data_IF_774385132807
#
_entry.id   IF_774385132807
#
_cell.length_a   1.000
_cell.length_b   1.000
_cell.length_c   1.000
_cell.angle_alpha   90.00
_cell.angle_beta   90.00
_cell.angle_gamma   90.00
#
_symmetry.space_group_name_H-M   'P 1'
#
loop_
_entity.id
_entity.type
_entity.pdbx_description
1 polymer ?
2 non-polymer ?
3 water ?
#
# COMPACT_ATOMS: atom_id res chain seq x y z
N UNK A 3 34.98 1.93 14.77
CA UNK A 3 34.66 1.06 13.64
C UNK A 3 33.59 1.68 12.79
N UNK A 4 32.76 0.80 12.23
CA UNK A 4 31.49 1.23 11.67
C UNK A 4 30.82 2.14 12.67
N UNK A 5 30.91 1.77 13.96
CA UNK A 5 30.14 2.50 14.96
C UNK A 5 30.55 3.97 15.01
N UNK A 6 31.86 4.27 15.09
CA UNK A 6 32.31 5.67 15.24
C UNK A 6 32.10 6.48 13.96
N UNK A 7 31.97 5.81 12.82
CA UNK A 7 31.64 6.56 11.61
C UNK A 7 30.18 6.99 11.64
N UNK A 8 29.29 6.09 12.10
CA UNK A 8 27.88 6.44 12.22
C UNK A 8 27.65 7.58 13.21
N UNK A 9 28.51 7.67 14.24
CA UNK A 9 28.39 8.77 15.20
C UNK A 9 28.77 10.10 14.55
N UNK A 10 29.91 10.14 13.82
CA UNK A 10 30.34 11.40 13.20
C UNK A 10 29.30 11.94 12.23
N UNK A 11 28.66 11.05 11.46
CA UNK A 11 27.56 11.48 10.58
C UNK A 11 26.36 11.99 11.39
N UNK A 12 25.95 11.24 12.41
CA UNK A 12 24.86 11.69 13.27
C UNK A 12 25.12 13.08 13.84
N UNK A 13 26.36 13.34 14.27
CA UNK A 13 26.68 14.63 14.86
C UNK A 13 26.62 15.74 13.82
N UNK A 14 27.10 15.48 12.59
CA UNK A 14 27.01 16.50 11.53
C UNK A 14 25.56 16.76 11.13
N UNK A 15 24.70 15.74 11.16
CA UNK A 15 23.29 15.98 10.83
C UNK A 15 22.62 16.82 11.93
N UNK A 16 22.96 16.60 13.20
CA UNK A 16 22.37 17.40 14.28
C UNK A 16 22.77 18.87 14.18
N UNK A 17 23.77 19.20 13.35
CA UNK A 17 24.10 20.61 13.05
C UNK A 17 22.92 21.31 12.38
N UNK A 18 22.07 20.54 11.69
CA UNK A 18 20.87 21.02 11.03
C UNK A 18 19.65 21.09 11.95
N UNK A 19 19.68 20.45 13.12
CA UNK A 19 18.52 20.43 14.02
C UNK A 19 18.51 21.68 14.88
N UNK A 20 17.43 22.44 14.76
CA UNK A 20 17.27 23.75 15.38
C UNK A 20 16.38 23.66 16.62
N UNK A 21 16.53 24.65 17.50
CA UNK A 21 15.73 24.67 18.72
C UNK A 21 14.24 24.70 18.38
N UNK A 22 13.50 23.73 18.91
CA UNK A 22 12.04 23.61 18.87
C UNK A 22 11.39 23.04 17.61
N UNK A 23 12.16 22.58 16.62
CA UNK A 23 11.53 21.97 15.46
C UNK A 23 10.97 20.60 15.86
N UNK A 24 10.01 20.12 15.08
CA UNK A 24 9.45 18.80 15.34
C UNK A 24 10.07 17.81 14.36
N UNK A 25 10.55 16.70 14.90
CA UNK A 25 11.52 15.79 14.30
C UNK A 25 10.94 14.42 14.02
N UNK A 26 11.30 13.86 12.86
CA UNK A 26 11.12 12.46 12.60
C UNK A 26 12.38 11.72 13.00
N UNK A 27 12.22 10.73 13.87
CA UNK A 27 13.34 10.01 14.43
C UNK A 27 13.37 8.65 13.75
N UNK A 28 14.47 8.37 13.06
CA UNK A 28 14.56 7.13 12.33
C UNK A 28 14.75 5.93 13.25
N UNK A 29 15.06 4.81 12.62
CA UNK A 29 15.30 3.53 13.26
C UNK A 29 16.47 2.81 12.62
N UNK A 30 17.10 1.94 13.41
CA UNK A 30 18.27 1.17 13.02
C UNK A 30 19.52 1.64 13.73
N UNK A 31 20.62 0.95 13.44
CA UNK A 31 21.84 1.13 14.23
C UNK A 31 22.40 2.54 14.12
N UNK A 32 22.26 3.18 12.97
CA UNK A 32 22.82 4.50 12.78
C UNK A 32 21.91 5.58 13.36
N UNK A 33 20.60 5.39 13.27
CA UNK A 33 19.69 6.33 13.92
C UNK A 33 19.81 6.26 15.44
N UNK A 34 20.16 5.09 16.00
CA UNK A 34 20.42 4.96 17.44
C UNK A 34 21.44 6.00 17.91
N UNK A 35 22.57 6.11 17.20
CA UNK A 35 23.63 7.01 17.64
C UNK A 35 23.16 8.46 17.58
N UNK A 36 22.35 8.82 16.58
CA UNK A 36 21.74 10.13 16.53
C UNK A 36 20.84 10.39 17.74
N UNK A 37 20.14 9.37 18.25
CA UNK A 37 19.25 9.59 19.39
C UNK A 37 20.02 9.97 20.65
N UNK A 38 21.11 9.26 20.92
CA UNK A 38 21.98 9.59 22.06
C UNK A 38 22.52 11.00 21.95
N UNK A 39 23.06 11.35 20.79
CA UNK A 39 23.56 12.70 20.59
C UNK A 39 22.47 13.74 20.75
N UNK A 40 21.22 13.38 20.45
CA UNK A 40 20.12 14.32 20.72
C UNK A 40 19.79 14.35 22.20
N UNK A 41 19.87 13.18 22.87
CA UNK A 41 19.57 13.11 24.31
C UNK A 41 20.61 13.89 25.14
N UNK A 42 21.91 13.65 24.89
CA UNK A 42 22.96 14.43 25.55
C UNK A 42 22.70 15.92 25.40
N UNK A 43 22.14 16.34 24.26
CA UNK A 43 21.77 17.73 23.99
C UNK A 43 20.50 18.13 24.74
N UNK A 44 19.52 17.23 24.85
CA UNK A 44 18.29 17.53 25.60
C UNK A 44 18.59 17.95 27.03
N UNK A 45 19.37 17.15 27.76
CA UNK A 45 19.61 17.39 29.19
C UNK A 45 20.27 18.73 29.51
N UNK A 46 20.88 19.37 28.53
CA UNK A 46 21.37 20.75 28.67
C UNK A 46 20.39 21.75 28.13
N UNK A 47 19.11 21.37 28.20
CA UNK A 47 18.01 22.26 27.90
C UNK A 47 17.64 22.45 26.45
N UNK A 48 18.08 21.56 25.55
CA UNK A 48 17.67 21.64 24.16
C UNK A 48 16.20 21.24 23.99
N UNK A 49 15.48 22.01 23.18
CA UNK A 49 14.04 21.91 22.94
C UNK A 49 13.75 21.22 21.60
N UNK A 50 13.02 20.10 21.65
CA UNK A 50 12.61 19.37 20.46
C UNK A 50 11.49 18.37 20.84
N UNK A 51 10.69 17.99 19.84
CA UNK A 51 9.63 16.98 19.98
C UNK A 51 9.73 16.05 18.77
N UNK A 52 9.69 14.74 19.01
CA UNK A 52 10.00 13.74 17.98
C UNK A 52 8.93 12.68 17.80
N UNK A 53 8.71 12.28 16.55
CA UNK A 53 7.82 11.17 16.19
C UNK A 53 8.65 9.92 15.90
N UNK A 54 8.40 8.81 16.59
CA UNK A 54 9.18 7.59 16.34
C UNK A 54 8.71 6.82 15.11
N UNK A 55 9.68 6.25 14.40
CA UNK A 55 9.43 5.40 13.25
C UNK A 55 9.36 3.91 13.62
N UNK A 56 9.52 3.56 14.90
CA UNK A 56 9.37 2.16 15.24
C UNK A 56 9.04 1.96 16.72
N UNK A 57 8.72 0.72 17.00
CA UNK A 57 8.51 0.21 18.33
C UNK A 57 9.75 0.42 19.20
N UNK A 58 10.95 0.09 18.67
CA UNK A 58 12.20 0.20 19.42
C UNK A 58 12.78 1.61 19.42
N UNK A 59 12.53 2.41 18.39
CA UNK A 59 12.94 3.81 18.46
C UNK A 59 12.23 4.51 19.61
N UNK A 60 10.92 4.30 19.72
CA UNK A 60 10.16 4.90 20.82
C UNK A 60 10.72 4.51 22.18
N UNK A 61 11.00 3.22 22.41
CA UNK A 61 11.55 2.82 23.71
C UNK A 61 12.89 3.44 24.02
N UNK A 62 13.80 3.58 23.05
CA UNK A 62 15.04 4.27 23.34
C UNK A 62 14.77 5.72 23.71
N UNK A 63 13.94 6.41 22.92
CA UNK A 63 13.66 7.84 23.13
C UNK A 63 13.06 8.10 24.51
N UNK A 64 12.19 7.19 24.97
CA UNK A 64 11.56 7.30 26.28
C UNK A 64 12.55 6.98 27.38
N UNK A 65 13.43 6.01 27.13
CA UNK A 65 14.52 5.72 28.06
C UNK A 65 15.49 6.90 28.24
N UNK A 66 15.56 7.83 27.28
CA UNK A 66 16.50 8.94 27.35
C UNK A 66 15.84 10.31 27.57
N UNK A 67 14.51 10.37 27.66
CA UNK A 67 13.87 11.66 27.94
C UNK A 67 13.78 12.57 26.73
N UNK A 68 13.70 11.96 25.55
CA UNK A 68 13.39 12.70 24.34
C UNK A 68 11.89 12.86 24.27
N UNK A 69 11.36 14.09 24.24
CA UNK A 69 9.91 14.26 24.13
C UNK A 69 9.36 13.54 22.91
N UNK A 70 8.24 12.83 23.09
CA UNK A 70 7.67 12.02 22.01
C UNK A 70 6.24 12.46 21.70
N UNK A 71 5.89 12.44 20.42
CA UNK A 71 4.56 12.80 19.95
C UNK A 71 4.11 11.84 18.86
N UNK A 72 3.00 12.20 18.22
CA UNK A 72 2.30 11.33 17.28
C UNK A 72 2.06 12.12 16.00
N UNK A 73 1.93 11.41 14.87
CA UNK A 73 1.46 12.11 13.67
C UNK A 73 -0.04 12.45 13.73
N UNK A 74 -0.84 11.69 14.49
CA UNK A 74 -2.21 12.12 14.75
C UNK A 74 -2.23 13.42 15.54
N UNK A 75 -1.33 13.55 16.52
CA UNK A 75 -1.21 14.79 17.30
C UNK A 75 -0.35 15.85 16.62
N UNK A 76 0.67 15.45 15.87
CA UNK A 76 1.65 16.36 15.28
C UNK A 76 1.84 15.95 13.81
N UNK A 77 0.89 16.32 12.95
CA UNK A 77 0.82 15.71 11.61
C UNK A 77 1.84 16.20 10.62
N UNK A 78 2.47 17.34 10.86
CA UNK A 78 3.55 17.80 9.98
C UNK A 78 4.79 18.04 10.81
N UNK A 79 5.91 17.60 10.27
CA UNK A 79 7.19 17.72 10.93
C UNK A 79 8.12 18.62 10.11
N UNK A 80 9.14 19.14 10.78
CA UNK A 80 10.12 20.00 10.14
C UNK A 80 11.21 19.20 9.43
N UNK A 81 11.65 18.11 10.05
CA UNK A 81 12.85 17.43 9.61
C UNK A 81 12.81 15.99 10.09
N UNK A 82 13.11 15.06 9.18
CA UNK A 82 13.33 13.68 9.59
C UNK A 82 14.78 13.30 9.38
N UNK A 83 15.34 12.58 10.33
CA UNK A 83 16.70 12.09 10.22
C UNK A 83 16.65 10.57 10.36
N UNK A 84 17.32 9.87 9.46
CA UNK A 84 17.16 8.42 9.41
C UNK A 84 18.32 7.84 8.61
N UNK A 85 18.55 6.54 8.79
CA UNK A 85 19.58 5.86 8.05
C UNK A 85 19.08 5.43 6.69
N UNK A 86 19.91 4.62 6.03
CA UNK A 86 19.59 4.08 4.72
C UNK A 86 20.49 2.88 4.46
N UNK A 87 20.01 1.93 3.65
CA UNK A 87 20.83 0.79 3.23
C UNK A 87 21.62 1.12 1.96
N UNK A 88 21.13 2.04 1.11
CA UNK A 88 21.83 2.50 -0.08
C UNK A 88 21.42 3.92 -0.40
N UNK A 89 22.40 4.76 -0.78
CA UNK A 89 22.20 6.13 -1.26
C UNK A 89 22.97 6.27 -2.57
N UNK A 90 22.32 6.82 -3.60
CA UNK A 90 22.99 7.05 -4.87
C UNK A 90 23.17 8.54 -5.07
N UNK A 91 23.75 8.90 -6.19
CA UNK A 91 24.20 10.28 -6.38
C UNK A 91 23.03 11.26 -6.54
N UNK A 92 21.86 10.76 -6.91
CA UNK A 92 20.64 11.54 -7.00
C UNK A 92 19.90 11.65 -5.68
N UNK A 93 20.42 11.03 -4.61
CA UNK A 93 19.78 10.93 -3.30
C UNK A 93 18.50 10.09 -3.35
N UNK A 94 18.48 9.10 -4.24
CA UNK A 94 17.50 8.05 -4.19
C UNK A 94 18.02 6.95 -3.27
N UNK A 95 17.12 6.32 -2.51
CA UNK A 95 17.53 5.39 -1.47
C UNK A 95 16.89 4.03 -1.65
N UNK A 96 17.52 3.02 -1.05
CA UNK A 96 16.86 1.81 -0.64
C UNK A 96 16.82 1.79 0.89
N UNK A 97 15.65 1.58 1.46
CA UNK A 97 15.47 1.50 2.89
C UNK A 97 14.71 0.22 3.26
N UNK A 98 14.65 -0.06 4.56
CA UNK A 98 13.84 -1.15 5.09
C UNK A 98 14.56 -2.43 5.48
N UNK A 99 15.89 -2.42 5.53
CA UNK A 99 16.62 -3.55 6.09
C UNK A 99 16.31 -3.80 7.54
N UNK A 100 16.09 -2.72 8.32
CA UNK A 100 15.66 -2.88 9.70
C UNK A 100 14.18 -3.15 9.88
N UNK A 101 13.41 -3.18 8.79
CA UNK A 101 12.02 -3.55 8.81
C UNK A 101 11.03 -2.45 9.10
N UNK A 102 11.44 -1.19 9.17
CA UNK A 102 10.54 -0.11 9.52
C UNK A 102 10.21 0.80 8.34
N UNK A 103 10.37 0.32 7.12
CA UNK A 103 10.29 1.19 5.92
C UNK A 103 8.98 1.94 5.82
N UNK A 104 7.86 1.31 6.21
CA UNK A 104 6.56 1.94 6.01
C UNK A 104 6.41 3.17 6.91
N UNK A 105 6.59 2.99 8.22
CA UNK A 105 6.56 4.13 9.13
C UNK A 105 7.64 5.16 8.81
N UNK A 106 8.82 4.69 8.37
CA UNK A 106 9.87 5.62 7.97
C UNK A 106 9.45 6.47 6.77
N UNK A 107 8.84 5.85 5.75
CA UNK A 107 8.40 6.63 4.59
C UNK A 107 7.26 7.57 4.95
N UNK A 108 6.31 7.11 5.77
CA UNK A 108 5.23 7.98 6.20
C UNK A 108 5.78 9.21 6.93
N UNK A 109 6.70 8.96 7.86
CA UNK A 109 7.27 10.05 8.65
C UNK A 109 8.04 11.02 7.75
N UNK A 110 8.94 10.49 6.92
CA UNK A 110 9.74 11.35 6.04
C UNK A 110 8.86 12.16 5.09
N UNK A 111 7.84 11.52 4.51
CA UNK A 111 6.98 12.22 3.57
C UNK A 111 6.19 13.33 4.25
N UNK A 112 5.95 13.23 5.54
CA UNK A 112 5.30 14.28 6.32
C UNK A 112 6.26 15.38 6.77
N UNK A 113 7.50 15.39 6.30
CA UNK A 113 8.47 16.36 6.78
C UNK A 113 8.85 17.35 5.70
N UNK A 114 9.22 18.55 6.12
CA UNK A 114 9.72 19.54 5.18
C UNK A 114 11.02 19.09 4.52
N UNK A 115 11.78 18.25 5.21
CA UNK A 115 13.06 17.77 4.70
C UNK A 115 13.36 16.43 5.32
N UNK A 116 14.12 15.62 4.59
CA UNK A 116 14.64 14.36 5.13
C UNK A 116 16.14 14.31 4.87
N UNK A 117 16.91 14.16 5.94
CA UNK A 117 18.35 13.99 5.86
C UNK A 117 18.63 12.54 6.16
N UNK A 118 19.52 11.99 5.42
CA UNK A 118 19.96 10.63 5.68
C UNK A 118 21.30 10.73 6.40
N UNK A 119 21.60 9.74 7.24
CA UNK A 119 22.90 9.62 7.88
C UNK A 119 23.32 8.18 7.68
N UNK A 120 24.49 7.98 7.10
CA UNK A 120 24.99 6.63 6.91
C UNK A 120 26.50 6.61 6.90
N UNK A 121 27.05 5.42 7.06
CA UNK A 121 28.47 5.32 6.81
C UNK A 121 28.71 5.15 5.31
N UNK A 122 29.95 5.41 4.89
CA UNK A 122 30.36 5.38 3.49
C UNK A 122 30.11 4.06 2.77
N UNK A 123 30.03 2.94 3.47
CA UNK A 123 29.70 1.71 2.78
C UNK A 123 28.33 1.77 2.13
N UNK A 124 27.46 2.68 2.57
CA UNK A 124 26.11 2.80 2.05
C UNK A 124 26.02 3.58 0.74
N UNK A 125 27.09 4.24 0.27
CA UNK A 125 27.06 5.04 -0.97
C UNK A 125 27.36 4.13 -2.17
N UNK A 126 26.50 4.24 -3.20
CA UNK A 126 26.40 3.36 -4.36
C UNK A 126 26.48 4.18 -5.63
N UNK A 127 27.00 3.55 -6.69
CA UNK A 127 26.78 4.10 -8.03
C UNK A 127 25.33 3.90 -8.47
N UNK A 128 24.81 2.66 -8.38
CA UNK A 128 23.49 2.28 -8.87
C UNK A 128 22.75 1.47 -7.82
N UNK A 129 21.50 1.86 -7.55
CA UNK A 129 20.75 1.14 -6.54
C UNK A 129 20.52 -0.31 -7.00
N UNK A 130 20.50 -1.22 -6.03
CA UNK A 130 19.98 -2.54 -6.31
C UNK A 130 20.76 -3.74 -5.79
N UNK A 131 21.99 -3.52 -5.33
CA UNK A 131 22.78 -4.64 -4.81
C UNK A 131 22.30 -5.10 -3.45
N UNK A 132 21.87 -4.16 -2.63
CA UNK A 132 21.09 -4.47 -1.44
C UNK A 132 19.69 -4.89 -1.88
N UNK A 133 19.20 -6.05 -1.44
CA UNK A 133 17.86 -6.49 -1.88
C UNK A 133 16.77 -5.52 -1.44
N UNK A 134 15.86 -5.24 -2.34
CA UNK A 134 14.87 -4.20 -2.10
C UNK A 134 13.72 -4.73 -1.25
N UNK A 135 13.51 -4.19 -0.05
CA UNK A 135 12.36 -4.62 0.75
C UNK A 135 11.05 -4.16 0.12
N UNK A 136 10.07 -5.06 0.08
CA UNK A 136 8.72 -4.76 -0.39
C UNK A 136 7.74 -5.19 0.70
N UNK A 137 6.91 -4.25 1.19
CA UNK A 137 5.94 -4.53 2.24
C UNK A 137 4.62 -4.95 1.60
N UNK A 138 4.14 -6.15 1.95
CA UNK A 138 3.03 -6.80 1.28
C UNK A 138 1.96 -7.24 2.29
N UNK A 139 0.72 -7.33 1.82
CA UNK A 139 -0.39 -7.78 2.66
C UNK A 139 -0.32 -9.30 2.83
N UNK A 140 -0.81 -9.79 3.96
CA UNK A 140 -0.77 -11.24 4.10
C UNK A 140 -1.79 -11.91 3.19
N UNK A 141 -2.95 -11.28 2.96
CA UNK A 141 -3.93 -11.88 2.06
C UNK A 141 -3.38 -11.93 0.63
N UNK A 142 -3.53 -13.11 0.01
CA UNK A 142 -3.14 -13.30 -1.37
C UNK A 142 -1.64 -13.30 -1.61
N UNK A 143 -0.85 -13.71 -0.61
CA UNK A 143 0.61 -13.69 -0.71
C UNK A 143 1.12 -14.33 -1.99
N UNK A 144 0.54 -15.46 -2.40
CA UNK A 144 0.97 -16.11 -3.63
C UNK A 144 0.79 -15.24 -4.87
N UNK A 145 -0.39 -14.60 -5.00
CA UNK A 145 -0.64 -13.77 -6.17
C UNK A 145 0.27 -12.54 -6.17
N UNK A 146 0.52 -11.98 -4.98
CA UNK A 146 1.40 -10.83 -4.87
C UNK A 146 2.84 -11.18 -5.25
N UNK A 147 3.30 -12.38 -4.85
CA UNK A 147 4.62 -12.86 -5.25
C UNK A 147 4.76 -12.88 -6.76
N UNK A 148 3.77 -13.48 -7.45
CA UNK A 148 3.76 -13.53 -8.91
C UNK A 148 3.81 -12.15 -9.54
N UNK A 149 2.98 -11.23 -9.04
CA UNK A 149 2.93 -9.88 -9.62
C UNK A 149 4.26 -9.15 -9.44
N UNK A 150 4.91 -9.35 -8.31
CA UNK A 150 6.23 -8.76 -8.13
C UNK A 150 7.20 -9.29 -9.18
N UNK A 151 7.12 -10.59 -9.49
CA UNK A 151 7.97 -11.12 -10.55
C UNK A 151 7.56 -10.55 -11.88
N UNK A 152 6.26 -10.36 -12.10
CA UNK A 152 5.80 -9.81 -13.39
C UNK A 152 6.22 -8.36 -13.56
N UNK A 153 6.11 -7.56 -12.49
CA UNK A 153 6.64 -6.20 -12.50
C UNK A 153 8.16 -6.15 -12.75
N UNK A 154 8.92 -7.02 -12.07
CA UNK A 154 10.36 -7.04 -12.31
C UNK A 154 10.63 -7.35 -13.77
N UNK A 155 9.93 -8.35 -14.31
CA UNK A 155 10.16 -8.74 -15.70
C UNK A 155 9.95 -7.59 -16.67
N UNK A 156 8.89 -6.80 -16.48
CA UNK A 156 8.62 -5.68 -17.38
C UNK A 156 9.68 -4.58 -17.28
N UNK A 157 10.34 -4.43 -16.13
CA UNK A 157 11.47 -3.52 -15.98
C UNK A 157 12.81 -4.18 -16.26
N UNK A 158 12.82 -5.39 -16.81
CA UNK A 158 14.12 -5.95 -17.16
C UNK A 158 14.90 -6.46 -15.97
N UNK A 159 14.21 -6.85 -14.90
CA UNK A 159 14.85 -7.28 -13.66
C UNK A 159 14.50 -8.73 -13.35
N UNK A 160 15.24 -9.30 -12.41
CA UNK A 160 15.09 -10.70 -12.06
C UNK A 160 15.82 -10.94 -10.74
N UNK A 161 15.35 -11.95 -10.01
CA UNK A 161 16.10 -12.39 -8.86
C UNK A 161 15.19 -13.08 -7.89
N UNK A 162 15.79 -13.65 -6.86
CA UNK A 162 15.00 -14.35 -5.85
C UNK A 162 14.11 -13.38 -5.07
N UNK A 163 12.98 -13.91 -4.62
CA UNK A 163 12.11 -13.22 -3.69
C UNK A 163 12.07 -14.06 -2.41
N UNK A 164 12.45 -13.48 -1.28
CA UNK A 164 12.47 -14.24 -0.03
C UNK A 164 11.51 -13.55 0.93
N UNK A 165 10.48 -14.28 1.37
CA UNK A 165 9.67 -13.81 2.49
C UNK A 165 10.56 -13.69 3.70
N UNK A 166 10.62 -12.51 4.30
CA UNK A 166 11.57 -12.27 5.36
C UNK A 166 11.13 -12.90 6.66
N UNK A 167 12.06 -13.63 7.28
CA UNK A 167 11.76 -14.43 8.45
C UNK A 167 12.45 -13.86 9.66
N UNK A 168 11.88 -14.16 10.82
CA UNK A 168 12.54 -13.87 12.09
C UNK A 168 12.11 -14.96 13.05
N UNK A 169 13.07 -15.57 13.73
CA UNK A 169 12.81 -16.70 14.63
C UNK A 169 11.95 -17.79 13.99
N UNK A 170 12.15 -18.05 12.70
CA UNK A 170 11.47 -19.20 12.14
C UNK A 170 10.11 -18.95 11.51
N UNK A 171 9.47 -17.83 11.79
CA UNK A 171 8.21 -17.47 11.14
C UNK A 171 8.36 -16.09 10.51
N UNK A 172 7.49 -15.75 9.54
CA UNK A 172 7.62 -14.44 8.87
C UNK A 172 7.72 -13.26 9.81
N UNK A 173 8.62 -12.34 9.46
CA UNK A 173 8.70 -11.07 10.16
C UNK A 173 7.39 -10.32 9.99
N UNK A 174 6.79 -9.90 11.09
CA UNK A 174 5.59 -9.09 11.03
C UNK A 174 5.98 -7.64 11.28
N UNK A 175 5.60 -6.79 10.33
CA UNK A 175 5.91 -5.37 10.42
C UNK A 175 5.11 -4.75 11.54
N UNK A 176 5.56 -3.58 12.01
CA UNK A 176 4.79 -2.82 12.99
C UNK A 176 3.36 -2.63 12.52
N UNK A 177 3.15 -2.44 11.23
CA UNK A 177 1.85 -2.16 10.65
C UNK A 177 1.05 -3.38 10.24
N UNK A 178 1.54 -4.57 10.57
CA UNK A 178 0.80 -5.81 10.36
C UNK A 178 1.05 -6.50 9.04
N UNK A 179 2.16 -6.20 8.38
CA UNK A 179 2.44 -6.68 7.03
C UNK A 179 3.68 -7.56 7.02
N UNK A 180 3.86 -8.27 5.90
CA UNK A 180 5.09 -9.00 5.60
C UNK A 180 6.05 -8.17 4.75
N UNK A 181 7.31 -8.61 4.71
CA UNK A 181 8.33 -8.06 3.84
C UNK A 181 8.77 -9.17 2.89
N UNK A 182 8.82 -8.84 1.58
CA UNK A 182 9.46 -9.68 0.56
C UNK A 182 10.70 -8.92 0.13
N UNK A 183 11.86 -9.52 0.31
CA UNK A 183 13.12 -8.92 -0.11
C UNK A 183 13.45 -9.34 -1.54
N UNK A 184 13.51 -8.36 -2.43
CA UNK A 184 13.68 -8.62 -3.85
C UNK A 184 15.13 -8.37 -4.25
N UNK A 185 15.81 -9.46 -4.63
CA UNK A 185 17.21 -9.37 -5.00
C UNK A 185 17.36 -9.12 -6.50
N UNK A 186 17.24 -7.86 -6.88
CA UNK A 186 17.30 -7.48 -8.28
C UNK A 186 18.70 -7.14 -8.73
N UNK A 187 19.62 -6.95 -7.79
CA UNK A 187 21.00 -6.77 -8.22
C UNK A 187 21.36 -5.39 -8.71
N UNK A 188 20.62 -4.90 -9.70
CA UNK A 188 20.86 -3.57 -10.26
C UNK A 188 19.54 -2.99 -10.70
N UNK A 189 19.22 -1.78 -10.23
CA UNK A 189 17.94 -1.13 -10.53
C UNK A 189 18.23 0.19 -11.25
N UNK A 190 18.35 0.19 -12.57
CA UNK A 190 18.75 1.43 -13.27
C UNK A 190 17.65 2.47 -13.36
N UNK A 191 16.37 2.08 -13.33
CA UNK A 191 15.27 3.05 -13.32
C UNK A 191 14.40 2.79 -12.09
N UNK A 192 14.75 3.35 -10.93
CA UNK A 192 13.91 3.15 -9.74
C UNK A 192 12.47 3.61 -9.91
N UNK A 193 12.23 4.76 -10.56
CA UNK A 193 10.88 5.30 -10.66
C UNK A 193 9.95 4.35 -11.38
N UNK A 194 10.40 3.84 -12.53
CA UNK A 194 9.59 2.89 -13.29
C UNK A 194 9.25 1.65 -12.46
N UNK A 195 10.23 1.12 -11.75
CA UNK A 195 10.00 -0.03 -10.87
C UNK A 195 9.01 0.31 -9.75
N UNK A 196 9.10 1.52 -9.20
CA UNK A 196 8.21 1.91 -8.10
C UNK A 196 6.76 1.95 -8.55
N UNK A 197 6.51 2.51 -9.75
CA UNK A 197 5.16 2.49 -10.33
C UNK A 197 4.65 1.06 -10.56
N UNK A 198 5.50 0.20 -11.10
CA UNK A 198 5.11 -1.18 -11.40
C UNK A 198 4.78 -1.98 -10.14
N UNK A 199 5.49 -1.72 -9.03
CA UNK A 199 5.19 -2.34 -7.74
C UNK A 199 3.93 -1.76 -7.08
N UNK A 200 3.73 -0.43 -7.15
CA UNK A 200 2.48 0.13 -6.61
C UNK A 200 1.28 -0.42 -7.34
N UNK A 201 1.41 -0.74 -8.62
CA UNK A 201 0.27 -1.24 -9.39
C UNK A 201 -0.20 -2.60 -8.89
N UNK A 202 0.57 -3.25 -8.03
CA UNK A 202 0.17 -4.53 -7.47
C UNK A 202 -0.75 -4.27 -6.28
N UNK A 203 -2.01 -4.71 -6.31
CA UNK A 203 -2.89 -4.45 -5.15
C UNK A 203 -2.35 -5.01 -3.83
N UNK A 204 -1.59 -6.11 -3.89
CA UNK A 204 -0.96 -6.71 -2.72
C UNK A 204 0.16 -5.89 -2.09
N UNK A 205 0.79 -5.00 -2.85
CA UNK A 205 1.90 -4.20 -2.34
C UNK A 205 1.39 -3.02 -1.52
N UNK A 206 1.85 -2.93 -0.28
CA UNK A 206 1.51 -1.83 0.62
C UNK A 206 2.47 -0.66 0.42
N UNK A 207 3.75 -0.98 0.32
CA UNK A 207 4.80 0.02 0.12
C UNK A 207 6.11 -0.73 -0.16
N UNK A 208 7.15 0.04 -0.44
CA UNK A 208 8.44 -0.55 -0.75
C UNK A 208 9.55 0.43 -0.35
N UNK A 209 10.76 -0.09 -0.27
CA UNK A 209 11.87 0.64 0.29
C UNK A 209 12.55 1.62 -0.64
N UNK A 210 12.08 1.82 -1.86
CA UNK A 210 12.65 2.88 -2.70
C UNK A 210 12.16 4.22 -2.21
N UNK A 211 13.07 5.08 -1.75
CA UNK A 211 12.75 6.47 -1.44
C UNK A 211 13.30 7.31 -2.58
N UNK A 212 12.41 7.86 -3.41
CA UNK A 212 12.81 8.65 -4.56
C UNK A 212 12.31 10.07 -4.35
N UNK A 213 13.22 11.03 -4.42
CA UNK A 213 12.88 12.43 -4.25
C UNK A 213 12.46 12.84 -2.85
N UNK A 214 12.71 12.04 -1.81
CA UNK A 214 12.33 12.43 -0.45
C UNK A 214 13.49 13.07 0.30
N UNK A 215 14.64 12.40 0.31
CA UNK A 215 15.84 12.91 0.97
C UNK A 215 16.36 14.17 0.28
N UNK A 216 16.47 15.26 1.05
CA UNK A 216 17.07 16.51 0.59
C UNK A 216 18.61 16.52 0.72
N UNK A 217 19.19 15.70 1.60
CA UNK A 217 20.64 15.67 1.77
C UNK A 217 21.02 14.38 2.48
N UNK A 218 22.30 14.00 2.36
CA UNK A 218 22.78 12.79 3.04
C UNK A 218 24.15 13.08 3.64
N UNK A 219 24.23 12.95 4.96
CA UNK A 219 25.49 13.12 5.68
C UNK A 219 26.16 11.76 5.72
N UNK A 220 27.35 11.68 5.13
CA UNK A 220 28.10 10.44 5.00
C UNK A 220 29.45 10.56 5.73
N UNK A 221 29.80 9.55 6.52
CA UNK A 221 31.03 9.56 7.31
C UNK A 221 32.30 9.20 6.55
N UNK A 222 32.62 7.92 6.45
CA UNK A 222 33.84 7.49 5.77
C UNK A 222 35.16 8.02 6.30
N UNK A 223 36.27 7.42 5.88
CA UNK A 223 37.57 7.87 6.38
C UNK A 223 38.18 8.98 5.54
N UNK A 224 37.79 9.13 4.28
CA UNK A 224 38.07 10.39 3.57
C UNK A 224 37.09 11.51 3.95
N UNK A 225 36.72 11.53 5.24
CA UNK A 225 36.05 12.64 5.89
C UNK A 225 34.54 12.70 5.71
N UNK A 226 33.95 13.71 6.36
CA UNK A 226 32.50 13.87 6.40
C UNK A 226 32.04 14.71 5.21
N UNK A 227 30.98 14.26 4.56
CA UNK A 227 30.48 14.82 3.32
C UNK A 227 28.95 14.85 3.38
N UNK A 228 28.34 15.98 3.04
CA UNK A 228 26.88 16.05 2.88
C UNK A 228 26.58 16.03 1.38
N UNK A 229 25.87 14.98 0.94
CA UNK A 229 25.49 14.87 -0.46
C UNK A 229 24.22 15.66 -0.69
N UNK A 230 24.12 16.21 -1.89
CA UNK A 230 23.14 17.20 -2.25
C UNK A 230 22.49 16.86 -3.55
N UNK A 231 21.61 17.75 -3.91
CA UNK A 231 20.65 17.34 -4.87
C UNK A 231 20.75 18.18 -6.13
N UNK A 232 21.01 17.49 -7.23
CA UNK A 232 21.24 18.09 -8.55
C UNK A 232 20.00 18.89 -8.97
N UNK B 6 -35.22 -10.55 -8.03
CA UNK B 6 -35.90 -9.59 -8.89
C UNK B 6 -35.29 -9.64 -10.27
N UNK B 7 -34.71 -8.54 -10.73
CA UNK B 7 -33.90 -8.62 -11.95
C UNK B 7 -32.45 -8.95 -11.60
N UNK B 8 -32.13 -8.62 -10.35
CA UNK B 8 -30.81 -8.86 -9.70
C UNK B 8 -30.37 -10.28 -10.02
N UNK B 9 -31.34 -11.16 -10.05
CA UNK B 9 -31.13 -12.59 -10.27
C UNK B 9 -30.69 -12.83 -11.70
N UNK B 10 -31.49 -12.33 -12.65
CA UNK B 10 -31.20 -12.47 -14.07
C UNK B 10 -29.86 -11.84 -14.44
N UNK B 11 -29.50 -10.74 -13.80
CA UNK B 11 -28.19 -10.17 -14.06
C UNK B 11 -27.07 -11.13 -13.66
N UNK B 12 -27.14 -11.69 -12.44
CA UNK B 12 -26.17 -12.71 -12.05
C UNK B 12 -26.22 -13.92 -12.97
N UNK B 13 -27.42 -14.32 -13.39
CA UNK B 13 -27.51 -15.52 -14.22
C UNK B 13 -26.81 -15.31 -15.56
N UNK B 14 -26.91 -14.09 -16.13
CA UNK B 14 -26.21 -13.76 -17.37
C UNK B 14 -24.70 -13.77 -17.18
N UNK B 15 -24.23 -13.33 -16.01
CA UNK B 15 -22.80 -13.37 -15.74
C UNK B 15 -22.31 -14.82 -15.64
N UNK B 16 -23.11 -15.70 -15.05
CA UNK B 16 -22.71 -17.10 -14.91
C UNK B 16 -22.56 -17.80 -16.25
N UNK B 17 -23.11 -17.26 -17.34
CA UNK B 17 -22.85 -17.80 -18.67
C UNK B 17 -21.40 -17.59 -19.11
N UNK B 18 -20.69 -16.64 -18.50
CA UNK B 18 -19.28 -16.48 -18.84
C UNK B 18 -18.41 -17.51 -18.13
N UNK B 19 -18.96 -18.21 -17.14
CA UNK B 19 -18.21 -19.17 -16.36
C UNK B 19 -18.15 -20.52 -17.07
N UNK B 20 -16.93 -21.02 -17.27
CA UNK B 20 -16.67 -22.24 -18.02
C UNK B 20 -16.45 -23.40 -17.05
N UNK B 21 -16.72 -24.61 -17.53
CA UNK B 21 -16.39 -25.80 -16.75
C UNK B 21 -14.88 -25.83 -16.49
N UNK B 22 -14.52 -26.07 -15.22
CA UNK B 22 -13.13 -26.16 -14.80
C UNK B 22 -12.42 -24.85 -14.53
N UNK B 23 -13.12 -23.71 -14.48
CA UNK B 23 -12.48 -22.41 -14.25
C UNK B 23 -11.99 -22.22 -12.81
N UNK B 24 -10.94 -21.43 -12.66
CA UNK B 24 -10.50 -21.01 -11.34
C UNK B 24 -11.08 -19.62 -11.14
N UNK B 25 -11.91 -19.44 -10.11
CA UNK B 25 -12.80 -18.29 -10.03
C UNK B 25 -12.52 -17.44 -8.80
N UNK B 26 -12.48 -16.12 -8.99
CA UNK B 26 -12.57 -15.16 -7.89
C UNK B 26 -14.00 -14.71 -7.64
N UNK B 27 -14.45 -14.82 -6.39
CA UNK B 27 -15.84 -14.57 -6.05
C UNK B 27 -15.97 -13.32 -5.20
N UNK B 28 -16.82 -12.39 -5.65
CA UNK B 28 -16.97 -11.10 -5.02
C UNK B 28 -17.70 -11.15 -3.68
N UNK B 29 -18.08 -9.94 -3.22
CA UNK B 29 -18.74 -9.72 -1.94
C UNK B 29 -19.87 -8.71 -2.14
N UNK B 30 -20.88 -8.79 -1.30
CA UNK B 30 -22.03 -7.90 -1.41
C UNK B 30 -23.27 -8.61 -1.93
N UNK B 31 -24.34 -7.82 -2.05
CA UNK B 31 -25.65 -8.39 -2.30
C UNK B 31 -25.70 -9.12 -3.64
N UNK B 32 -24.99 -8.61 -4.63
CA UNK B 32 -25.14 -9.11 -6.00
C UNK B 32 -24.32 -10.37 -6.22
N UNK B 33 -23.10 -10.41 -5.69
CA UNK B 33 -22.25 -11.60 -5.85
C UNK B 33 -22.80 -12.82 -5.10
N UNK B 34 -23.44 -12.62 -3.94
CA UNK B 34 -24.11 -13.71 -3.24
C UNK B 34 -25.11 -14.45 -4.12
N UNK B 35 -25.88 -13.71 -4.92
CA UNK B 35 -26.83 -14.35 -5.82
C UNK B 35 -26.13 -15.18 -6.90
N UNK B 36 -25.01 -14.67 -7.40
CA UNK B 36 -24.16 -15.44 -8.31
C UNK B 36 -23.68 -16.73 -7.66
N UNK B 37 -23.41 -16.67 -6.36
CA UNK B 37 -23.01 -17.87 -5.64
C UNK B 37 -24.14 -18.88 -5.61
N UNK B 38 -25.34 -18.43 -5.27
CA UNK B 38 -26.50 -19.32 -5.24
C UNK B 38 -26.71 -20.01 -6.58
N UNK B 39 -26.70 -19.23 -7.68
CA UNK B 39 -26.93 -19.83 -8.99
C UNK B 39 -25.81 -20.76 -9.42
N UNK B 40 -24.56 -20.47 -9.03
CA UNK B 40 -23.46 -21.35 -9.44
C UNK B 40 -23.44 -22.63 -8.63
N UNK B 41 -23.92 -22.55 -7.39
CA UNK B 41 -24.06 -23.73 -6.54
C UNK B 41 -25.04 -24.73 -7.15
N UNK B 42 -26.16 -24.21 -7.68
CA UNK B 42 -27.08 -25.04 -8.47
C UNK B 42 -26.36 -25.78 -9.60
N UNK B 43 -25.41 -25.12 -10.27
CA UNK B 43 -24.77 -25.76 -11.41
C UNK B 43 -23.79 -26.85 -11.02
N UNK B 44 -22.95 -26.61 -10.00
CA UNK B 44 -22.07 -27.67 -9.49
C UNK B 44 -22.91 -28.89 -9.11
N UNK B 45 -24.05 -28.63 -8.43
CA UNK B 45 -24.98 -29.65 -7.97
C UNK B 45 -25.53 -30.46 -9.16
N UNK B 46 -25.21 -30.08 -10.41
CA UNK B 46 -25.38 -30.97 -11.56
C UNK B 46 -24.05 -31.40 -12.20
N UNK B 47 -22.95 -31.41 -11.47
CA UNK B 47 -21.65 -31.82 -12.01
C UNK B 47 -20.87 -30.77 -12.76
N UNK B 48 -21.21 -29.49 -12.59
CA UNK B 48 -20.36 -28.42 -13.09
C UNK B 48 -19.16 -28.27 -12.14
N UNK B 49 -17.95 -28.25 -12.70
CA UNK B 49 -16.74 -28.23 -11.88
C UNK B 49 -16.10 -26.85 -11.87
N UNK B 50 -15.89 -26.32 -10.66
CA UNK B 50 -15.29 -25.01 -10.51
C UNK B 50 -14.68 -24.91 -9.12
N UNK B 51 -13.68 -24.03 -8.98
CA UNK B 51 -12.98 -23.78 -7.72
C UNK B 51 -12.84 -22.28 -7.52
N UNK B 52 -13.14 -21.82 -6.31
CA UNK B 52 -13.26 -20.40 -6.04
C UNK B 52 -12.39 -19.80 -4.95
N UNK B 53 -11.91 -18.58 -5.18
CA UNK B 53 -11.21 -17.80 -4.16
C UNK B 53 -12.17 -16.78 -3.57
N UNK B 54 -12.44 -16.80 -2.26
CA UNK B 54 -13.37 -15.81 -1.68
C UNK B 54 -12.69 -14.49 -1.34
N UNK B 55 -13.38 -13.39 -1.62
CA UNK B 55 -12.85 -12.06 -1.32
C UNK B 55 -13.24 -11.56 0.06
N UNK B 56 -13.99 -12.35 0.85
CA UNK B 56 -14.31 -12.02 2.23
C UNK B 56 -14.69 -13.29 2.99
N UNK B 57 -14.67 -13.18 4.32
CA UNK B 57 -15.27 -14.20 5.17
C UNK B 57 -16.75 -14.49 4.83
N UNK B 58 -17.55 -13.46 4.50
CA UNK B 58 -18.98 -13.68 4.30
C UNK B 58 -19.24 -14.47 3.02
N UNK B 59 -18.53 -14.14 1.95
CA UNK B 59 -18.60 -14.95 0.74
C UNK B 59 -18.09 -16.36 1.00
N UNK B 60 -16.96 -16.49 1.71
CA UNK B 60 -16.39 -17.79 2.00
C UNK B 60 -17.40 -18.71 2.68
N UNK B 61 -18.12 -18.19 3.67
CA UNK B 61 -19.16 -18.95 4.35
C UNK B 61 -20.24 -19.41 3.37
N UNK B 62 -20.68 -18.47 2.53
CA UNK B 62 -21.74 -18.77 1.55
C UNK B 62 -21.36 -19.93 0.65
N UNK B 63 -20.14 -19.88 0.11
CA UNK B 63 -19.68 -20.94 -0.78
C UNK B 63 -19.70 -22.30 -0.08
N UNK B 64 -19.32 -22.34 1.20
CA UNK B 64 -19.22 -23.62 1.89
C UNK B 64 -20.59 -24.19 2.25
N UNK B 65 -21.51 -23.33 2.65
CA UNK B 65 -22.88 -23.76 2.94
C UNK B 65 -23.60 -24.29 1.70
N UNK B 66 -23.22 -23.84 0.50
CA UNK B 66 -23.94 -24.21 -0.72
C UNK B 66 -23.18 -25.16 -1.63
N UNK B 67 -21.96 -25.53 -1.27
CA UNK B 67 -21.16 -26.49 -2.01
C UNK B 67 -20.37 -25.96 -3.17
N UNK B 68 -19.99 -24.68 -3.16
CA UNK B 68 -19.05 -24.13 -4.13
C UNK B 68 -17.64 -24.44 -3.62
N UNK B 69 -16.87 -25.30 -4.30
CA UNK B 69 -15.50 -25.62 -3.84
C UNK B 69 -14.64 -24.36 -3.64
N UNK B 70 -13.76 -24.42 -2.64
CA UNK B 70 -12.93 -23.30 -2.25
C UNK B 70 -11.44 -23.57 -2.42
N UNK B 71 -10.70 -22.51 -2.74
CA UNK B 71 -9.25 -22.56 -2.72
C UNK B 71 -8.73 -21.21 -2.21
N UNK B 72 -7.41 -21.03 -2.28
CA UNK B 72 -6.73 -19.84 -1.79
C UNK B 72 -5.84 -19.33 -2.91
N UNK B 73 -5.48 -18.04 -2.83
CA UNK B 73 -4.48 -17.55 -3.78
C UNK B 73 -3.11 -18.17 -3.54
N UNK B 74 -2.80 -18.58 -2.32
CA UNK B 74 -1.55 -19.31 -2.12
C UNK B 74 -1.54 -20.64 -2.86
N UNK B 75 -2.65 -21.38 -2.81
CA UNK B 75 -2.67 -22.66 -3.51
C UNK B 75 -2.97 -22.47 -5.00
N UNK B 76 -3.70 -21.40 -5.35
CA UNK B 76 -4.17 -21.16 -6.71
C UNK B 76 -3.87 -19.72 -7.08
N UNK B 77 -2.61 -19.41 -7.36
CA UNK B 77 -2.20 -18.01 -7.45
C UNK B 77 -2.70 -17.29 -8.70
N UNK B 78 -3.15 -17.98 -9.73
CA UNK B 78 -3.67 -17.32 -10.93
C UNK B 78 -5.10 -17.80 -11.18
N UNK B 79 -6.01 -16.86 -11.46
CA UNK B 79 -7.42 -17.17 -11.71
C UNK B 79 -7.82 -16.82 -13.12
N UNK B 80 -8.89 -17.48 -13.57
CA UNK B 80 -9.43 -17.25 -14.90
C UNK B 80 -10.35 -16.05 -14.92
N UNK B 81 -11.17 -15.91 -13.88
CA UNK B 81 -12.25 -14.94 -13.92
C UNK B 81 -12.62 -14.55 -12.49
N UNK B 82 -12.77 -13.26 -12.25
CA UNK B 82 -13.42 -12.75 -11.05
C UNK B 82 -14.76 -12.11 -11.44
N UNK B 83 -15.79 -12.38 -10.64
CA UNK B 83 -17.12 -11.83 -10.80
C UNK B 83 -17.45 -11.14 -9.50
N UNK B 84 -17.88 -9.88 -9.58
CA UNK B 84 -18.06 -9.08 -8.37
C UNK B 84 -18.91 -7.86 -8.72
N UNK B 85 -19.46 -7.25 -7.68
CA UNK B 85 -20.23 -6.03 -7.82
C UNK B 85 -19.35 -4.80 -7.82
N UNK B 86 -20.02 -3.64 -7.75
CA UNK B 86 -19.34 -2.36 -7.81
C UNK B 86 -20.30 -1.28 -7.33
N UNK B 87 -19.75 -0.19 -6.82
CA UNK B 87 -20.60 0.91 -6.43
C UNK B 87 -20.91 1.84 -7.59
N UNK B 88 -19.97 1.97 -8.54
CA UNK B 88 -20.11 2.84 -9.70
C UNK B 88 -19.33 2.26 -10.85
N UNK B 89 -19.95 2.25 -12.01
CA UNK B 89 -19.30 1.82 -13.24
C UNK B 89 -19.43 2.98 -14.21
N UNK B 90 -18.33 3.34 -14.85
CA UNK B 90 -18.31 4.38 -15.86
C UNK B 90 -18.09 3.69 -17.19
N UNK B 91 -18.12 4.47 -18.26
CA UNK B 91 -18.16 3.87 -19.58
C UNK B 91 -16.82 3.33 -20.07
N UNK B 92 -15.71 3.64 -19.40
CA UNK B 92 -14.45 2.94 -19.62
C UNK B 92 -14.39 1.64 -18.82
N UNK B 93 -15.46 1.32 -18.09
CA UNK B 93 -15.51 0.17 -17.19
C UNK B 93 -14.47 0.32 -16.08
N UNK B 94 -14.21 1.57 -15.72
CA UNK B 94 -13.50 1.90 -14.51
C UNK B 94 -14.55 1.89 -13.44
N UNK B 95 -14.18 1.44 -12.25
CA UNK B 95 -15.14 1.25 -11.19
C UNK B 95 -14.70 2.03 -9.95
N UNK B 96 -15.68 2.34 -9.11
CA UNK B 96 -15.45 2.60 -7.69
C UNK B 96 -15.97 1.39 -6.94
N UNK B 97 -15.15 0.82 -6.06
CA UNK B 97 -15.53 -0.32 -5.24
C UNK B 97 -15.19 -0.01 -3.80
N UNK B 98 -15.63 -0.88 -2.90
CA UNK B 98 -15.27 -0.79 -1.49
C UNK B 98 -16.30 -0.15 -0.57
N UNK B 99 -17.52 0.11 -1.06
CA UNK B 99 -18.59 0.51 -0.15
C UNK B 99 -18.82 -0.54 0.89
N UNK B 100 -18.61 -1.80 0.53
CA UNK B 100 -18.66 -2.95 1.43
C UNK B 100 -17.43 -3.23 2.29
N UNK B 101 -16.33 -2.51 2.16
CA UNK B 101 -15.22 -2.76 3.06
C UNK B 101 -14.31 -3.92 2.69
N UNK B 102 -14.55 -4.56 1.55
CA UNK B 102 -13.73 -5.67 1.09
C UNK B 102 -12.85 -5.26 -0.09
N UNK B 103 -12.56 -3.97 -0.22
CA UNK B 103 -11.87 -3.43 -1.39
C UNK B 103 -10.52 -4.10 -1.65
N UNK B 104 -9.75 -4.37 -0.62
CA UNK B 104 -8.39 -4.85 -0.88
C UNK B 104 -8.42 -6.28 -1.41
N UNK B 105 -9.07 -7.20 -0.69
CA UNK B 105 -9.17 -8.56 -1.17
C UNK B 105 -9.82 -8.62 -2.54
N UNK B 106 -10.78 -7.74 -2.82
CA UNK B 106 -11.36 -7.69 -4.15
C UNK B 106 -10.31 -7.27 -5.19
N UNK B 107 -9.48 -6.25 -4.90
CA UNK B 107 -8.47 -5.84 -5.88
C UNK B 107 -7.47 -6.97 -6.12
N UNK B 108 -6.99 -7.58 -5.04
CA UNK B 108 -5.98 -8.62 -5.14
C UNK B 108 -6.48 -9.81 -5.97
N UNK B 109 -7.72 -10.26 -5.68
CA UNK B 109 -8.30 -11.37 -6.43
C UNK B 109 -8.51 -11.00 -7.88
N UNK B 110 -9.10 -9.83 -8.13
CA UNK B 110 -9.32 -9.39 -9.51
C UNK B 110 -8.00 -9.19 -10.25
N UNK B 111 -7.00 -8.60 -9.59
CA UNK B 111 -5.70 -8.39 -10.23
C UNK B 111 -4.99 -9.71 -10.51
N UNK B 112 -5.28 -10.77 -9.75
CA UNK B 112 -4.73 -12.11 -10.00
C UNK B 112 -5.43 -12.88 -11.12
N UNK B 113 -6.38 -12.26 -11.83
CA UNK B 113 -7.24 -12.94 -12.78
C UNK B 113 -7.06 -12.46 -14.22
N UNK B 114 -7.33 -13.38 -15.17
CA UNK B 114 -7.29 -13.06 -16.60
C UNK B 114 -8.34 -12.03 -16.99
N UNK B 115 -9.50 -12.07 -16.33
CA UNK B 115 -10.58 -11.18 -16.69
C UNK B 115 -11.46 -10.99 -15.46
N UNK B 116 -12.15 -9.86 -15.39
CA UNK B 116 -13.11 -9.57 -14.33
C UNK B 116 -14.44 -9.13 -14.94
N UNK B 117 -15.52 -9.77 -14.51
CA UNK B 117 -16.87 -9.39 -14.90
C UNK B 117 -17.52 -8.70 -13.72
N UNK B 118 -18.22 -7.62 -13.99
CA UNK B 118 -18.97 -6.91 -12.96
C UNK B 118 -20.45 -7.20 -13.13
N UNK B 119 -21.18 -7.11 -12.02
CA UNK B 119 -22.63 -7.21 -12.00
C UNK B 119 -23.17 -6.00 -11.25
N UNK B 120 -24.00 -5.21 -11.93
CA UNK B 120 -24.56 -4.00 -11.34
C UNK B 120 -25.94 -3.74 -11.94
N UNK B 121 -26.71 -2.91 -11.27
CA UNK B 121 -27.93 -2.35 -11.82
C UNK B 121 -27.67 -1.01 -12.51
N UNK B 122 -28.65 -0.56 -13.28
CA UNK B 122 -28.55 0.68 -14.03
C UNK B 122 -28.16 1.91 -13.20
N UNK B 123 -28.59 1.94 -11.95
CA UNK B 123 -28.27 3.09 -11.10
C UNK B 123 -26.78 3.25 -10.83
N UNK B 124 -25.97 2.17 -10.90
CA UNK B 124 -24.54 2.26 -10.64
C UNK B 124 -23.74 2.76 -11.84
N UNK B 125 -24.35 2.85 -13.02
CA UNK B 125 -23.68 3.29 -14.23
C UNK B 125 -23.77 4.80 -14.32
N UNK B 126 -22.63 5.44 -14.45
CA UNK B 126 -22.56 6.89 -14.34
C UNK B 126 -21.80 7.45 -15.52
N UNK B 127 -22.10 8.72 -15.84
CA UNK B 127 -21.25 9.46 -16.77
C UNK B 127 -19.83 9.59 -16.21
N UNK B 128 -19.70 10.09 -14.99
CA UNK B 128 -18.41 10.38 -14.41
C UNK B 128 -18.36 9.76 -13.01
N UNK B 129 -17.30 9.02 -12.73
CA UNK B 129 -17.18 8.42 -11.41
C UNK B 129 -17.02 9.52 -10.38
N UNK B 130 -17.54 9.29 -9.19
CA UNK B 130 -17.12 10.14 -8.10
C UNK B 130 -18.21 10.64 -7.18
N UNK B 131 -19.47 10.49 -7.58
CA UNK B 131 -20.53 10.86 -6.65
C UNK B 131 -20.56 9.91 -5.47
N UNK B 132 -20.31 8.63 -5.71
CA UNK B 132 -20.08 7.72 -4.59
C UNK B 132 -18.71 8.04 -3.97
N UNK B 133 -18.64 8.23 -2.66
CA UNK B 133 -17.35 8.57 -2.05
C UNK B 133 -16.32 7.47 -2.27
N UNK B 134 -15.08 7.88 -2.60
CA UNK B 134 -14.01 6.95 -2.95
C UNK B 134 -13.38 6.33 -1.72
N UNK B 135 -13.53 5.03 -1.48
CA UNK B 135 -12.85 4.43 -0.31
C UNK B 135 -11.35 4.34 -0.52
N UNK B 136 -10.60 4.81 0.46
CA UNK B 136 -9.14 4.77 0.47
C UNK B 136 -8.67 4.08 1.76
N UNK B 137 -7.93 3.00 1.58
CA UNK B 137 -7.49 2.15 2.66
C UNK B 137 -6.15 2.63 3.18
N UNK B 138 -6.10 2.94 4.48
CA UNK B 138 -4.94 3.58 5.09
C UNK B 138 -4.48 2.80 6.32
N UNK B 139 -3.19 2.96 6.62
CA UNK B 139 -2.60 2.42 7.84
C UNK B 139 -3.05 3.29 9.00
N UNK B 140 -3.21 2.67 10.18
CA UNK B 140 -3.57 3.47 11.35
C UNK B 140 -2.40 4.31 11.88
N UNK B 141 -1.15 3.88 11.65
CA UNK B 141 -0.03 4.76 11.98
C UNK B 141 0.00 5.96 11.03
N UNK B 142 0.07 7.16 11.61
CA UNK B 142 0.18 8.39 10.84
C UNK B 142 -1.06 8.84 10.09
N UNK B 143 -2.26 8.43 10.55
CA UNK B 143 -3.51 8.84 9.89
C UNK B 143 -3.60 10.35 9.68
N UNK B 144 -3.25 11.14 10.68
CA UNK B 144 -3.34 12.59 10.48
C UNK B 144 -2.55 13.10 9.29
N UNK B 145 -1.29 12.68 9.17
CA UNK B 145 -0.50 13.15 8.05
C UNK B 145 -1.05 12.59 6.73
N UNK B 146 -1.61 11.37 6.78
CA UNK B 146 -2.20 10.76 5.58
C UNK B 146 -3.44 11.53 5.10
N UNK B 147 -4.27 12.01 6.04
CA UNK B 147 -5.40 12.88 5.67
C UNK B 147 -4.92 14.14 4.96
N UNK B 148 -3.91 14.81 5.53
CA UNK B 148 -3.36 16.00 4.87
C UNK B 148 -2.94 15.67 3.45
N UNK B 149 -2.19 14.59 3.29
CA UNK B 149 -1.64 14.20 1.99
C UNK B 149 -2.73 13.85 0.99
N UNK B 150 -3.82 13.23 1.45
CA UNK B 150 -4.91 12.96 0.54
C UNK B 150 -5.54 14.25 0.04
N UNK B 151 -5.69 15.28 0.90
CA UNK B 151 -6.26 16.54 0.43
C UNK B 151 -5.31 17.22 -0.56
N UNK B 152 -4.00 17.21 -0.26
CA UNK B 152 -3.02 17.80 -1.16
C UNK B 152 -2.92 16.99 -2.45
N UNK B 153 -2.96 15.65 -2.36
CA UNK B 153 -3.01 14.87 -3.59
C UNK B 153 -4.24 15.23 -4.43
N UNK B 154 -5.40 15.38 -3.77
CA UNK B 154 -6.62 15.77 -4.49
C UNK B 154 -6.45 17.14 -5.12
N UNK B 155 -5.95 18.11 -4.34
CA UNK B 155 -5.81 19.46 -4.87
C UNK B 155 -4.97 19.47 -6.13
N UNK B 156 -3.89 18.69 -6.14
CA UNK B 156 -2.96 18.68 -7.27
C UNK B 156 -3.58 18.12 -8.53
N UNK B 157 -4.59 17.27 -8.40
CA UNK B 157 -5.37 16.74 -9.51
C UNK B 157 -6.60 17.57 -9.84
N UNK B 158 -6.75 18.75 -9.24
CA UNK B 158 -7.89 19.61 -9.52
C UNK B 158 -9.19 19.23 -8.84
N UNK B 159 -9.14 18.51 -7.72
CA UNK B 159 -10.34 18.05 -7.02
C UNK B 159 -10.35 18.56 -5.58
N UNK B 160 -11.46 18.30 -4.89
CA UNK B 160 -11.66 18.66 -3.49
C UNK B 160 -12.88 17.91 -2.96
N UNK B 161 -12.88 17.70 -1.63
CA UNK B 161 -14.04 17.22 -0.92
C UNK B 161 -13.68 16.68 0.45
N UNK B 162 -14.70 16.45 1.26
CA UNK B 162 -14.47 15.96 2.63
C UNK B 162 -13.87 14.57 2.62
N UNK B 163 -13.05 14.31 3.64
CA UNK B 163 -12.51 12.97 3.92
C UNK B 163 -13.04 12.50 5.27
N UNK B 164 -13.80 11.40 5.26
CA UNK B 164 -14.50 10.93 6.45
C UNK B 164 -13.97 9.56 6.87
N UNK B 165 -13.30 9.51 8.02
CA UNK B 165 -12.89 8.24 8.60
C UNK B 165 -14.12 7.37 8.85
N UNK B 166 -14.14 6.20 8.22
CA UNK B 166 -15.31 5.35 8.29
C UNK B 166 -15.41 4.69 9.66
N UNK B 167 -16.61 4.72 10.23
CA UNK B 167 -16.90 4.16 11.55
C UNK B 167 -17.84 2.98 11.41
N UNK B 168 -17.76 2.07 12.37
CA UNK B 168 -18.75 1.02 12.56
C UNK B 168 -18.97 0.97 14.07
N UNK B 169 -20.23 0.95 14.48
CA UNK B 169 -20.61 1.21 15.88
C UNK B 169 -19.96 2.54 16.25
N UNK B 170 -19.26 2.67 17.38
CA UNK B 170 -18.66 3.96 17.73
C UNK B 170 -17.28 4.18 17.15
N UNK B 171 -16.59 3.10 16.80
CA UNK B 171 -15.15 3.08 16.54
C UNK B 171 -14.87 3.15 15.05
N UNK B 172 -13.62 3.45 14.69
CA UNK B 172 -13.18 3.26 13.28
C UNK B 172 -13.35 1.82 12.78
N UNK B 173 -13.77 1.71 11.52
CA UNK B 173 -13.82 0.41 10.83
C UNK B 173 -12.44 -0.15 10.54
N UNK B 174 -12.18 -1.38 10.99
CA UNK B 174 -10.96 -2.12 10.68
C UNK B 174 -11.26 -3.16 9.61
N UNK B 175 -10.49 -3.12 8.52
CA UNK B 175 -10.63 -4.04 7.39
C UNK B 175 -10.11 -5.41 7.75
N UNK B 176 -10.45 -6.40 6.92
CA UNK B 176 -9.92 -7.74 7.13
C UNK B 176 -8.40 -7.72 7.34
N UNK B 177 -7.70 -6.84 6.66
CA UNK B 177 -6.26 -6.68 6.71
C UNK B 177 -5.71 -5.70 7.70
N UNK B 178 -6.52 -5.14 8.59
CA UNK B 178 -6.02 -4.31 9.67
C UNK B 178 -5.88 -2.82 9.38
N UNK B 179 -6.60 -2.29 8.41
CA UNK B 179 -6.44 -0.90 8.00
C UNK B 179 -7.71 -0.12 8.33
N UNK B 180 -7.60 1.20 8.32
CA UNK B 180 -8.79 2.04 8.38
C UNK B 180 -9.23 2.28 6.94
N UNK B 181 -10.44 2.84 6.77
CA UNK B 181 -10.91 3.32 5.47
C UNK B 181 -11.27 4.78 5.59
N UNK B 182 -10.82 5.60 4.64
CA UNK B 182 -11.21 7.00 4.54
C UNK B 182 -12.05 7.15 3.28
N UNK B 183 -13.33 7.52 3.43
CA UNK B 183 -14.20 7.77 2.27
C UNK B 183 -14.07 9.22 1.82
N UNK B 184 -13.54 9.39 0.61
CA UNK B 184 -13.23 10.69 0.03
C UNK B 184 -14.34 11.11 -0.92
N UNK B 185 -15.07 12.16 -0.57
CA UNK B 185 -16.20 12.60 -1.37
C UNK B 185 -15.75 13.68 -2.33
N UNK B 186 -15.21 13.27 -3.48
CA UNK B 186 -14.67 14.23 -4.43
C UNK B 186 -15.70 14.70 -5.45
N UNK B 187 -16.84 14.02 -5.53
CA UNK B 187 -17.92 14.47 -6.40
C UNK B 187 -17.78 14.02 -7.84
N UNK B 188 -16.65 14.36 -8.45
CA UNK B 188 -16.37 14.03 -9.82
C UNK B 188 -14.90 13.66 -9.91
N UNK B 189 -14.61 12.48 -10.47
CA UNK B 189 -13.23 12.02 -10.64
C UNK B 189 -13.09 11.83 -12.14
N UNK B 190 -12.70 12.89 -12.89
CA UNK B 190 -12.67 12.80 -14.35
C UNK B 190 -11.47 12.01 -14.90
N UNK B 191 -10.35 11.98 -14.16
CA UNK B 191 -9.15 11.23 -14.55
C UNK B 191 -8.81 10.25 -13.44
N UNK B 192 -9.42 9.06 -13.44
CA UNK B 192 -9.09 8.07 -12.38
C UNK B 192 -7.61 7.69 -12.27
N UNK B 193 -6.92 7.47 -13.40
CA UNK B 193 -5.54 7.01 -13.38
C UNK B 193 -4.61 8.00 -12.68
N UNK B 194 -4.79 9.28 -12.97
CA UNK B 194 -3.98 10.31 -12.32
C UNK B 194 -4.24 10.38 -10.81
N UNK B 195 -5.50 10.30 -10.41
CA UNK B 195 -5.80 10.31 -8.97
C UNK B 195 -5.21 9.08 -8.32
N UNK B 196 -5.30 7.92 -9.00
CA UNK B 196 -4.73 6.70 -8.43
C UNK B 196 -3.24 6.84 -8.21
N UNK B 197 -2.53 7.41 -9.20
CA UNK B 197 -1.11 7.67 -9.05
C UNK B 197 -0.86 8.59 -7.87
N UNK B 198 -1.62 9.67 -7.79
CA UNK B 198 -1.42 10.63 -6.71
C UNK B 198 -1.61 10.01 -5.34
N UNK B 199 -2.63 9.14 -5.20
CA UNK B 199 -2.86 8.51 -3.90
C UNK B 199 -1.79 7.47 -3.55
N UNK B 200 -1.34 6.69 -4.53
CA UNK B 200 -0.25 5.73 -4.30
C UNK B 200 1.05 6.40 -3.86
N UNK B 201 1.32 7.63 -4.32
CA UNK B 201 2.55 8.32 -3.89
C UNK B 201 2.54 8.70 -2.42
N UNK B 202 1.39 8.56 -1.75
CA UNK B 202 1.30 8.77 -0.31
C UNK B 202 1.70 7.46 0.34
N UNK B 203 2.73 7.45 1.20
CA UNK B 203 3.11 6.21 1.89
C UNK B 203 2.03 5.61 2.78
N UNK B 204 1.22 6.44 3.43
CA UNK B 204 0.15 5.94 4.27
C UNK B 204 -0.92 5.21 3.52
N UNK B 205 -1.03 5.44 2.22
CA UNK B 205 -2.11 4.83 1.45
C UNK B 205 -1.77 3.37 1.14
N UNK B 206 -2.66 2.48 1.54
CA UNK B 206 -2.48 1.06 1.26
C UNK B 206 -3.03 0.71 -0.11
N UNK B 207 -4.24 1.19 -0.41
CA UNK B 207 -4.92 0.98 -1.68
C UNK B 207 -6.23 1.75 -1.63
N UNK B 208 -7.01 1.78 -2.71
CA UNK B 208 -8.23 2.56 -2.83
C UNK B 208 -9.19 1.88 -3.81
N UNK B 209 -10.42 2.36 -3.84
CA UNK B 209 -11.50 1.68 -4.54
C UNK B 209 -11.58 1.90 -6.02
N UNK B 210 -10.66 2.64 -6.65
CA UNK B 210 -10.66 2.71 -8.11
C UNK B 210 -10.13 1.42 -8.70
N UNK B 211 -10.98 0.73 -9.45
CA UNK B 211 -10.57 -0.44 -10.22
C UNK B 211 -10.45 0.05 -11.67
N UNK B 212 -9.23 0.18 -12.17
CA UNK B 212 -8.99 0.72 -13.50
C UNK B 212 -8.42 -0.37 -14.39
N UNK B 213 -9.04 -0.55 -15.56
CA UNK B 213 -8.56 -1.50 -16.53
C UNK B 213 -8.68 -2.95 -16.14
N UNK B 214 -9.49 -3.26 -15.11
CA UNK B 214 -9.71 -4.62 -14.62
C UNK B 214 -10.96 -5.27 -15.18
N UNK B 215 -12.13 -4.63 -15.08
CA UNK B 215 -13.37 -5.17 -15.63
C UNK B 215 -13.32 -5.19 -17.16
N UNK B 216 -13.28 -6.39 -17.75
CA UNK B 216 -13.37 -6.51 -19.21
C UNK B 216 -14.82 -6.44 -19.69
N UNK B 217 -15.78 -6.68 -18.79
CA UNK B 217 -17.19 -6.60 -19.14
C UNK B 217 -18.02 -6.45 -17.88
N UNK B 218 -19.24 -5.93 -18.06
CA UNK B 218 -20.18 -5.57 -17.01
C UNK B 218 -21.62 -5.88 -17.40
N UNK B 219 -22.32 -6.67 -16.59
CA UNK B 219 -23.72 -7.02 -16.80
C UNK B 219 -24.58 -6.02 -16.04
N UNK B 220 -25.47 -5.30 -16.72
CA UNK B 220 -26.25 -4.24 -16.07
C UNK B 220 -27.74 -4.58 -16.12
N UNK B 221 -28.39 -4.57 -14.94
CA UNK B 221 -29.83 -4.80 -14.83
C UNK B 221 -30.51 -3.47 -15.05
N UNK B 222 -31.06 -3.33 -16.24
CA UNK B 222 -31.76 -2.14 -16.67
C UNK B 222 -33.24 -2.16 -16.34
N UNK B 223 -33.84 -1.00 -16.58
CA UNK B 223 -35.24 -0.80 -16.27
C UNK B 223 -36.05 -1.44 -17.38
N UNK B 224 -35.42 -1.47 -18.57
CA UNK B 224 -35.80 -2.21 -19.77
C UNK B 224 -35.54 -3.71 -19.75
N UNK B 225 -34.65 -4.23 -18.90
CA UNK B 225 -34.05 -5.54 -19.17
C UNK B 225 -32.54 -5.56 -18.93
N UNK B 226 -31.91 -6.70 -19.26
CA UNK B 226 -30.49 -6.94 -18.99
C UNK B 226 -29.63 -6.53 -20.19
N UNK B 227 -28.48 -5.90 -19.91
CA UNK B 227 -27.54 -5.49 -20.97
C UNK B 227 -26.10 -5.71 -20.51
N UNK B 228 -25.21 -6.10 -21.42
CA UNK B 228 -23.78 -6.23 -21.18
C UNK B 228 -22.99 -5.10 -21.83
N UNK B 229 -22.10 -4.42 -21.07
CA UNK B 229 -21.08 -3.49 -21.57
C UNK B 229 -19.72 -4.16 -21.79
N UNK B 230 -18.95 -3.72 -22.79
CA UNK B 230 -17.76 -4.50 -23.20
C UNK B 230 -16.52 -3.62 -23.45
N UNK B 231 -15.39 -4.29 -23.71
CA UNK B 231 -14.09 -3.65 -23.91
C UNK B 231 -13.44 -4.01 -25.24
X LIG C 1 17.01 1.00 6.93
X LIG C 1 16.30 -0.17 7.26
X LIG C 1 18.33 1.26 7.69
X LIG C 1 18.87 0.12 8.29
X LIG C 1 19.59 0.40 9.45
X LIG C 1 20.87 1.09 9.02
X LIG C 1 21.97 0.60 9.76
#
# INVERSE_FOLDING_TARGET
MDEARKLKIAAAAEALTHVKDGMRLGIGTGSTAEEFVRLLADKVSNGFKIIGVPTSERTAKLCKELGVPLTTLDETPHLDLTVDGADEVDTNLSLIKGGGGALLREKIVAAASDAMIVIADSSKVVETLGRFPLPVEVNRFGLGATMRAIEEAAAKCGLAGPLALRLKDGSPFVTDGGHYIVDASFGRIPDPKTLSDALFAIPGVVEHGLFIGLARAAVVAGNDGIRTMNRS
MDEARKLKIAAAAEALTHVKDGMRLGIGTGSTAEEFVRLLADKVSNGFKIIGVPTSERTAKLCKELGVPLTTLDETPHLDLTVDGADEVDTNLSLIKGGGGALLREKIVAAASDAMIVIADSSKVVETLGRFPLPVEVNRFGLGATMRAIEEAAAKCGLAGPLALRLKDGSPFVTDGGHYIVDASFGRIPDPKTLSDALFAIPGVVEHGLFIGLARAAVVAGNDGIRTMNRS
PEG C1 O1 C2 O2 C3 C4 O4
#
